data_IF_347712607755
#
_entry.id   IF_347712607755
#
_cell.length_a   1.000
_cell.length_b   1.000
_cell.length_c   1.000
_cell.angle_alpha   90.00
_cell.angle_beta   90.00
_cell.angle_gamma   90.00
#
_symmetry.space_group_name_H-M   'P 1'
#
loop_
_entity.id
_entity.type
_entity.pdbx_description
1 polymer ?
#
# COMPACT_ATOMS: atom_id res chain seq x y z
N UNK A 1 -5.13 -27.23 -15.49
CA UNK A 1 -6.05 -27.22 -14.21
C UNK A 1 -4.26 -27.31 -13.38
N UNK A 2 -3.93 -26.45 -13.12
CA UNK A 2 -2.54 -26.50 -12.34
C UNK A 2 -3.41 -25.92 -10.68
N UNK A 3 -3.30 -26.73 -9.61
CA UNK A 3 -3.79 -26.44 -8.43
C UNK A 3 -3.75 -25.34 -7.90
N UNK A 4 -3.97 -24.70 -6.89
CA UNK A 4 -3.73 -23.32 -6.12
C UNK A 4 -3.25 -23.94 -4.56
N UNK A 5 -2.29 -23.94 -4.70
CA UNK A 5 -1.29 -24.11 -3.07
C UNK A 5 -1.62 -22.78 -2.57
N UNK A 6 -2.38 -22.79 -1.34
CA UNK A 6 -3.02 -21.73 -0.33
C UNK A 6 -1.62 -22.31 0.36
N UNK A 7 -0.77 -21.61 0.51
CA UNK A 7 0.14 -21.46 2.05
C UNK A 7 -0.58 -20.37 2.76
N UNK A 8 -1.72 -20.74 3.81
CA UNK A 8 -1.55 -19.49 5.20
C UNK A 8 -0.06 -19.93 5.51
N UNK A 9 0.45 -18.72 5.99
CA UNK A 9 1.68 -18.29 6.40
C UNK A 9 0.63 -18.48 7.81
N UNK A 10 1.27 -19.28 9.37
CA UNK A 10 0.30 -19.28 10.12
C UNK A 10 1.52 -17.87 10.80
N UNK A 11 0.43 -16.60 10.79
CA UNK A 11 0.58 -15.80 11.42
C UNK A 11 0.04 -15.84 12.77
N UNK A 12 0.18 -15.89 14.27
CA UNK A 12 -0.50 -15.59 15.06
C UNK A 12 -1.61 -14.30 15.58
N UNK A 13 -2.31 -14.53 14.91
CA UNK A 13 -3.77 -13.40 14.76
C UNK A 13 -3.87 -13.46 16.55
N UNK A 14 -3.60 -12.82 17.38
CA UNK A 14 -4.60 -12.51 18.33
C UNK A 14 -5.15 -11.14 18.39
N UNK A 15 -6.51 -11.96 17.80
CA UNK A 15 -8.42 -11.31 18.23
C UNK A 15 -8.77 -11.37 19.06
N UNK A 16 -8.29 -9.65 19.86
CA UNK A 16 -9.02 -9.21 20.84
C UNK A 16 -10.52 -8.09 20.01
N UNK A 17 -11.09 -8.30 19.64
CA UNK A 17 -12.09 -7.80 19.98
C UNK A 17 -13.80 -8.06 19.29
N UNK A 18 -14.70 -7.46 20.04
CA UNK A 18 -15.69 -8.17 19.52
C UNK A 18 -16.81 -7.74 18.86
N UNK A 19 -17.70 -8.24 18.56
CA UNK A 19 -18.72 -7.76 17.19
C UNK A 19 -19.67 -6.15 17.63
N UNK A 20 -18.66 -4.85 17.07
CA UNK A 20 -19.29 -4.17 17.38
C UNK A 20 -18.61 -3.58 15.70
N UNK A 21 -19.30 -2.88 15.16
CA UNK A 21 -18.98 -2.22 13.70
C UNK A 21 -18.32 -0.67 14.59
N UNK A 22 -17.32 -0.98 14.49
CA UNK A 22 -16.54 0.59 14.36
C UNK A 22 -15.17 0.33 13.31
N UNK A 23 -15.39 1.39 12.80
CA UNK A 23 -13.79 1.62 11.66
C UNK A 23 -12.79 2.07 12.47
N UNK A 24 -12.41 0.56 12.95
CA UNK A 24 -11.37 0.28 13.40
C UNK A 24 -10.21 -0.11 12.74
N UNK A 25 -8.55 0.60 12.86
CA UNK A 25 -7.96 -0.06 11.81
C UNK A 25 -7.13 -0.55 12.73
N UNK A 26 -6.16 -1.77 11.84
CA UNK A 26 -5.71 -3.35 12.18
C UNK A 26 -4.38 -2.79 12.18
N UNK A 27 -3.27 -2.71 13.04
CA UNK A 27 -1.98 -2.94 13.03
C UNK A 27 -1.62 -4.39 12.72
N UNK A 28 -0.85 -5.08 11.71
CA UNK A 28 -0.60 -6.18 10.87
C UNK A 28 1.09 -6.00 10.93
N UNK A 29 2.02 -6.47 12.18
CA UNK A 29 3.72 -6.79 12.04
C UNK A 29 3.59 -8.59 11.25
N UNK A 30 4.70 -8.10 10.49
CA UNK A 30 5.11 -9.08 9.54
C UNK A 30 6.69 -9.42 9.66
N UNK A 31 7.23 -10.08 10.68
CA UNK A 31 8.35 -10.73 10.89
C UNK A 31 9.16 -11.49 9.06
N UNK A 32 10.08 -10.35 8.37
CA UNK A 32 10.53 -10.77 7.14
C UNK A 32 11.62 -10.84 7.35
N UNK A 33 12.72 -10.19 8.50
CA UNK A 33 14.07 -9.62 7.90
C UNK A 33 14.42 -8.78 7.57
N UNK A 34 13.70 -7.85 7.34
CA UNK A 34 14.01 -6.83 6.78
C UNK A 34 15.50 -5.46 7.64
N UNK A 35 15.83 -6.42 8.74
CA UNK A 35 16.52 -5.94 9.73
C UNK A 35 16.36 -4.23 9.74
N UNK A 36 15.11 -3.31 9.67
CA UNK A 36 14.92 -2.09 10.09
C UNK A 36 13.15 -2.30 10.13
N UNK A 37 12.32 -1.43 10.93
CA UNK A 37 11.22 -1.20 11.35
C UNK A 37 11.07 -0.03 9.99
N UNK A 38 9.56 -0.52 8.82
CA UNK A 38 9.26 -0.61 8.06
C UNK A 38 7.88 -0.04 8.42
N UNK A 39 7.30 1.01 8.50
CA UNK A 39 5.80 1.14 8.14
C UNK A 39 5.18 1.73 7.18
N UNK A 40 4.62 0.39 6.28
CA UNK A 40 3.47 0.53 4.93
C UNK A 40 2.46 1.00 5.35
N UNK A 41 1.69 2.04 4.59
CA UNK A 41 0.50 2.95 4.42
C UNK A 41 0.20 2.64 2.59
N UNK A 42 -0.93 2.14 2.45
CA UNK A 42 -1.46 2.27 1.14
C UNK A 42 -2.79 2.86 1.01
N UNK A 43 -3.31 3.41 -0.02
CA UNK A 43 -5.00 3.47 -0.12
C UNK A 43 -5.33 4.45 0.88
N UNK A 44 -4.87 5.78 1.16
CA UNK A 44 -5.13 6.78 2.39
C UNK A 44 -6.22 7.48 2.07
N UNK A 45 -6.78 7.82 1.02
CA UNK A 45 -7.56 8.64 0.12
C UNK A 45 -7.87 9.95 0.94
N UNK A 46 -7.18 10.81 1.22
CA UNK A 46 -7.01 11.86 2.09
C UNK A 46 -7.40 12.89 1.23
N UNK A 47 -9.26 12.96 1.88
CA UNK A 47 -9.48 14.25 1.89
C UNK A 47 -10.02 15.47 2.47
N UNK A 48 -9.44 15.35 3.87
CA UNK A 48 -9.55 16.23 4.54
C UNK A 48 -8.25 16.03 5.52
N UNK A 49 -7.50 16.75 6.11
CA UNK A 49 -6.33 16.77 7.34
C UNK A 49 -7.00 15.73 8.25
N UNK A 50 -5.83 14.65 8.55
CA UNK A 50 -6.10 14.01 9.82
C UNK A 50 -4.86 13.24 10.60
N UNK A 51 -4.68 13.33 11.84
CA UNK A 51 -3.65 12.41 12.34
C UNK A 51 -4.03 10.85 12.26
N UNK A 52 -2.46 10.29 11.74
CA UNK A 52 -2.22 9.07 11.59
C UNK A 52 -1.34 8.40 12.83
N UNK A 53 -1.69 7.55 13.67
CA UNK A 53 -1.11 7.09 14.91
C UNK A 53 -0.42 6.11 14.33
N UNK A 54 0.81 5.63 13.89
CA UNK A 54 1.54 4.47 13.56
C UNK A 54 2.40 3.83 14.45
N UNK A 55 2.67 2.94 14.67
CA UNK A 55 3.92 2.48 15.28
C UNK A 55 4.77 2.85 15.26
N UNK A 56 5.74 2.86 16.07
CA UNK A 56 7.15 3.02 15.91
C UNK A 56 7.56 2.94 14.99
N UNK A 57 8.65 3.58 13.76
CA UNK A 57 9.52 2.65 12.34
C UNK A 57 10.35 3.66 12.04
N UNK A 58 11.64 2.82 11.67
CA UNK A 58 12.75 3.67 11.04
C UNK A 58 12.53 4.30 9.60
N UNK A 59 11.66 3.91 8.26
CA UNK A 59 11.61 4.38 7.28
C UNK A 59 9.48 4.11 6.88
N UNK A 60 9.03 5.20 6.45
CA UNK A 60 7.73 5.00 6.06
C UNK A 60 7.60 4.72 4.16
N UNK A 61 7.18 3.53 4.25
CA UNK A 61 6.81 3.45 2.75
C UNK A 61 5.31 3.91 2.61
N UNK A 62 4.80 4.25 1.09
CA UNK A 62 3.27 4.77 1.27
C UNK A 62 3.32 3.94 -0.48
N UNK A 63 2.22 3.22 -0.41
CA UNK A 63 1.83 2.34 -1.65
C UNK A 63 0.85 3.77 -2.76
N UNK A 64 1.35 4.30 -2.86
CA UNK A 64 -0.48 5.32 -3.78
C UNK A 64 -1.39 5.38 -2.97
N UNK A 65 -2.33 5.76 -4.02
CA UNK A 65 -3.54 6.54 -3.09
C UNK A 65 -3.73 7.61 -2.06
N UNK A 66 -3.01 8.41 -2.09
CA UNK A 66 -2.79 9.34 -0.92
C UNK A 66 -4.17 10.34 -1.16
N UNK A 67 -4.13 10.72 -2.50
CA UNK A 67 -5.19 11.65 -2.71
C UNK A 67 -5.69 11.39 -3.77
N UNK A 68 -7.24 11.39 -3.92
CA UNK A 68 -7.86 11.56 -5.13
C UNK A 68 -8.87 12.60 -5.81
N UNK A 69 -9.87 12.40 -6.79
CA UNK A 69 -10.81 13.28 -7.03
C UNK A 69 -11.65 14.05 -5.98
N UNK A 70 -11.87 13.34 -5.32
CA UNK A 70 -12.64 13.88 -3.58
C UNK A 70 -11.65 15.06 -2.93
N UNK A 71 -10.53 14.93 -3.24
CA UNK A 71 -9.68 15.90 -2.54
C UNK A 71 -9.86 17.07 -2.82
N UNK A 72 -10.02 18.16 -2.03
CA UNK A 72 -11.07 19.51 -2.36
C UNK A 72 -9.38 20.20 -2.35
N UNK A 73 -8.56 20.16 -1.63
CA UNK A 73 -7.14 21.11 -1.41
C UNK A 73 -5.85 19.90 -0.76
N UNK A 74 -4.89 20.46 -1.54
CA UNK A 74 -3.47 19.16 -1.25
C UNK A 74 -2.35 19.76 -0.05
N UNK A 75 -3.48 20.90 0.44
CA UNK A 75 -2.96 21.26 1.80
C UNK A 75 -3.36 19.91 3.08
N UNK A 76 -4.67 19.32 2.45
CA UNK A 76 -4.87 18.15 3.71
C UNK A 76 -3.47 17.63 3.52
N UNK A 77 -3.40 17.02 2.35
CA UNK A 77 -2.08 15.75 1.94
C UNK A 77 -0.94 16.15 3.01
N UNK A 78 -0.70 17.56 2.39
CA UNK A 78 1.06 17.75 3.26
C UNK A 78 0.63 17.93 4.89
N UNK A 79 -0.49 18.60 5.05
CA UNK A 79 -1.21 18.56 6.80
C UNK A 79 -0.26 17.10 7.20
N UNK A 80 -1.26 16.46 6.84
CA UNK A 80 -1.12 14.77 7.12
C UNK A 80 0.12 14.23 7.51
N UNK A 81 0.47 14.84 6.10
CA UNK A 81 1.91 13.41 5.89
C UNK A 81 3.07 14.53 6.72
N UNK A 82 3.24 15.72 6.65
CA UNK A 82 4.02 16.61 7.60
C UNK A 82 4.99 16.12 8.61
N UNK A 83 4.17 15.83 9.80
CA UNK A 83 4.10 15.61 11.10
C UNK A 83 4.51 13.86 10.91
N UNK A 84 4.60 13.43 10.07
CA UNK A 84 5.24 11.78 10.47
C UNK A 84 6.54 11.65 9.98
N UNK A 85 7.57 10.90 10.89
CA UNK A 85 8.89 11.23 10.61
C UNK A 85 9.47 10.70 9.49
N UNK A 86 10.77 10.80 9.41
CA UNK A 86 11.29 11.03 8.01
C UNK A 86 12.49 9.56 8.33
N UNK A 87 12.81 8.92 6.85
CA UNK A 87 12.41 9.06 5.75
C UNK A 87 11.13 8.26 5.13
N UNK A 88 10.64 9.18 4.30
CA UNK A 88 8.79 8.92 3.66
C UNK A 88 9.43 8.44 2.18
N UNK A 89 9.13 7.27 1.55
CA UNK A 89 8.98 7.41 0.37
C UNK A 89 8.23 6.83 -0.09
N UNK A 90 7.13 6.97 -1.34
CA UNK A 90 5.80 6.89 -2.11
C UNK A 90 6.37 6.23 -3.79
N UNK A 91 5.26 5.69 -4.21
CA UNK A 91 4.76 5.22 -5.40
C UNK A 91 3.32 6.34 -5.82
N UNK A 92 2.79 6.20 -7.13
CA UNK A 92 1.62 6.97 -7.37
C UNK A 92 1.05 5.68 -7.71
N UNK A 93 -0.59 5.99 -7.41
CA UNK A 93 -1.88 5.01 -7.40
C UNK A 93 -2.42 5.69 -8.28
N UNK A 94 -3.53 4.64 -8.93
CA UNK A 94 -4.31 4.96 -10.37
C UNK A 94 -4.99 6.48 -9.39
N UNK A 95 -5.61 6.50 -8.40
CA UNK A 95 -6.57 8.10 -7.96
C UNK A 95 -5.31 9.27 -8.05
N UNK A 96 -3.84 9.08 -7.93
CA UNK A 96 -2.87 9.93 -8.27
C UNK A 96 -3.07 10.46 -9.95
N UNK A 97 -3.01 9.55 -10.96
CA UNK A 97 -3.53 9.59 -11.87
C UNK A 97 -4.32 10.20 -12.81
N UNK A 98 -5.46 9.53 -12.46
CA UNK A 98 -7.02 9.74 -12.65
C UNK A 98 -7.32 11.06 -12.31
N UNK A 99 -6.96 11.93 -11.01
CA UNK A 99 -7.25 12.92 -10.72
C UNK A 99 -6.84 13.85 -11.47
N UNK A 100 -5.96 13.72 -12.56
CA UNK A 100 -5.16 14.50 -12.93
C UNK A 100 -5.90 15.51 -13.30
N UNK A 101 -7.24 15.24 -14.06
CA UNK A 101 -7.78 16.68 -14.83
C UNK A 101 -8.43 17.32 -13.79
N UNK A 102 -8.48 17.49 -12.20
CA UNK A 102 -8.63 18.69 -11.61
C UNK A 102 -7.55 18.82 -10.64
N UNK A 103 -6.45 17.51 -10.33
CA UNK A 103 -5.27 18.37 -9.64
C UNK A 103 -4.21 17.52 -10.38
N UNK A 104 -3.34 18.74 -10.99
CA UNK A 104 -2.28 18.26 -11.90
C UNK A 104 -1.37 17.02 -11.56
N UNK A 105 -0.98 16.06 -11.66
CA UNK A 105 0.14 15.14 -11.53
C UNK A 105 1.70 15.93 -10.87
N UNK A 106 1.65 16.46 -11.50
CA UNK A 106 2.94 17.45 -10.62
C UNK A 106 2.95 18.25 -9.79
N UNK A 107 1.68 18.63 -9.28
CA UNK A 107 1.06 19.96 -8.23
C UNK A 107 1.01 18.70 -6.77
N UNK A 108 0.17 17.29 -7.27
CA UNK A 108 0.26 16.60 -6.78
C UNK A 108 1.30 15.76 -5.62
N UNK A 109 2.18 15.39 -6.85
CA UNK A 109 3.80 15.28 -6.27
C UNK A 109 4.65 16.16 -5.86
N UNK A 110 4.13 17.27 -6.01
CA UNK A 110 4.83 18.98 -5.31
C UNK A 110 4.35 18.52 -4.07
N UNK A 111 3.30 18.16 -3.54
CA UNK A 111 2.74 18.38 -2.40
C UNK A 111 2.73 17.51 -1.36
N UNK A 112 3.42 15.97 -1.53
CA UNK A 112 3.56 15.01 -1.46
C UNK A 112 5.23 15.45 -1.04
N UNK A 113 6.17 15.61 -2.24
CA UNK A 113 7.43 16.65 -1.52
C UNK A 113 7.58 17.64 -0.97
N UNK A 114 6.86 18.55 -0.65
CA UNK A 114 6.41 19.33 0.32
C UNK A 114 6.48 18.83 1.85
N UNK A 115 5.51 17.86 1.41
CA UNK A 115 5.58 16.76 3.27
C UNK A 115 7.27 15.99 3.58
N UNK A 116 8.17 16.10 2.78
CA UNK A 116 9.16 15.82 2.25
C UNK A 116 8.70 13.99 2.61
N UNK A 117 8.20 13.92 1.41
CA UNK A 117 7.97 12.40 0.72
C UNK A 117 8.81 12.67 -0.44
N UNK A 118 9.84 11.34 -0.56
CA UNK A 118 10.36 11.32 -1.94
C UNK A 118 9.50 10.37 -2.70
N UNK A 119 9.38 10.73 -3.74
CA UNK A 119 8.10 9.75 -4.57
C UNK A 119 9.17 9.18 -5.60
N UNK A 120 8.97 8.10 -5.76
CA UNK A 120 9.24 7.08 -7.18
C UNK A 120 8.34 6.73 -7.99
N UNK A 121 9.04 6.98 -9.38
CA UNK A 121 7.87 6.73 -10.60
C UNK A 121 8.73 6.08 -11.34
N UNK A 122 8.76 4.49 -11.31
CA UNK A 122 9.91 4.00 -12.18
C UNK A 122 11.49 3.94 -11.94
N UNK A 123 11.64 4.52 -10.90
CA UNK A 123 12.91 4.87 -9.72
C UNK A 123 13.20 3.98 -8.72
N UNK A 124 14.50 4.28 -8.44
CA UNK A 124 14.97 3.43 -7.11
C UNK A 124 15.74 4.57 -6.32
N UNK A 125 15.79 4.16 -5.02
CA UNK A 125 16.67 4.78 -3.71
C UNK A 125 17.50 3.50 -3.05
N UNK A 126 18.82 4.20 -2.41
CA UNK A 126 19.18 3.19 -1.91
C UNK A 126 19.24 4.08 -0.19
N UNK A 127 18.42 3.48 0.63
CA UNK A 127 18.20 4.14 2.03
C UNK A 127 18.05 3.02 2.90
N UNK A 128 18.58 3.27 4.43
CA UNK A 128 18.95 2.23 5.34
C UNK A 128 19.13 1.10 4.82
N UNK A 129 20.56 0.85 3.84
CA UNK A 129 20.92 -0.76 3.20
C UNK A 129 19.87 -1.62 2.31
N UNK A 130 18.31 -0.61 2.50
CA UNK A 130 17.53 -1.40 1.58
C UNK A 130 17.86 -0.76 0.02
N UNK A 131 17.91 -1.53 -1.03
CA UNK A 131 17.49 -0.49 -1.90
C UNK A 131 15.86 -1.31 -2.54
N UNK A 132 15.40 0.41 -2.52
CA UNK A 132 14.05 0.23 -2.58
C UNK A 132 13.51 0.74 -4.14
N UNK A 133 12.82 -0.14 -5.32
CA UNK A 133 12.40 0.77 -6.05
C UNK A 133 10.88 0.73 -6.36
N UNK A 134 10.59 1.44 -7.37
CA UNK A 134 9.14 2.49 -6.98
C UNK A 134 8.80 2.09 -8.44
N UNK A 135 7.27 1.06 -8.64
CA UNK A 135 6.76 1.16 -10.12
C UNK A 135 5.94 2.29 -9.97
N UNK A 136 5.73 2.85 -10.96
CA UNK A 136 4.56 4.06 -10.93
C UNK A 136 3.04 3.20 -11.80
N UNK A 137 2.06 3.84 -11.46
CA UNK A 137 0.68 3.24 -11.93
C UNK A 137 0.95 3.36 -13.73
N UNK A 138 0.01 2.20 -14.24
CA UNK A 138 -0.32 1.46 -15.09
C UNK A 138 -1.49 1.30 -15.04
N UNK A 139 -2.24 1.97 -16.27
CA UNK A 139 -3.51 1.51 -16.70
C UNK A 139 -3.71 0.26 -17.52
N UNK A 140 -4.69 -0.33 -17.48
CA UNK A 140 -5.19 -1.36 -18.22
C UNK A 140 -4.79 -1.34 -19.88
N UNK A 141 -3.93 -2.60 -20.18
CA UNK A 141 -3.30 -3.61 -19.39
C UNK A 141 -2.67 -3.87 -18.07
N UNK A 142 -2.46 -2.78 -17.39
CA UNK A 142 -1.35 -2.89 -16.01
C UNK A 142 -0.24 -3.87 -16.42
N UNK A 143 0.23 -3.41 -17.58
CA UNK A 143 1.89 -4.19 -18.13
C UNK A 143 3.10 -3.60 -17.53
N UNK A 144 3.77 -4.28 -16.18
CA UNK A 144 4.53 -3.96 -15.08
C UNK A 144 5.81 -5.30 -15.93
N UNK A 145 6.99 -4.11 -15.86
CA UNK A 145 8.28 -4.99 -16.07
C UNK A 145 8.72 -5.45 -15.36
N UNK A 146 9.22 -6.91 -15.33
CA UNK A 146 10.12 -7.16 -14.23
C UNK A 146 11.52 -6.63 -13.52
N UNK A 147 11.06 -6.22 -12.19
CA UNK A 147 11.99 -5.60 -11.51
C UNK A 147 13.24 -6.72 -10.56
N UNK A 148 14.58 -6.50 -11.28
CA UNK A 148 15.82 -6.94 -10.86
C UNK A 148 16.50 -6.61 -9.76
N UNK A 149 16.93 -7.25 -8.73
CA UNK A 149 18.33 -6.26 -7.92
C UNK A 149 17.11 -5.31 -7.02
N UNK A 150 16.37 -5.51 -6.54
CA UNK A 150 15.60 -4.96 -5.52
C UNK A 150 15.57 -6.41 -4.23
N UNK A 151 15.62 -4.96 -2.73
CA UNK A 151 15.16 -5.97 -1.76
C UNK A 151 13.49 -5.41 -1.72
N UNK A 152 13.25 -3.92 -1.64
CA UNK A 152 11.39 -3.92 -1.77
C UNK A 152 11.33 -3.33 -2.92
N UNK A 153 10.26 -3.56 -3.41
CA UNK A 153 9.74 -3.02 -5.06
C UNK A 153 8.22 -2.53 -4.20
N UNK A 154 8.01 -1.63 -4.03
CA UNK A 154 7.01 -0.50 -4.11
C UNK A 154 6.41 -0.34 -4.97
N UNK A 155 4.93 -0.34 -4.86
CA UNK A 155 3.89 -0.36 -6.41
C UNK A 155 2.50 -0.29 -5.75
N UNK A 156 1.79 0.13 -6.47
CA UNK A 156 0.33 0.20 -6.22
C UNK A 156 -0.68 -0.60 -6.56
N UNK A 157 -0.66 -1.34 -7.63
CA UNK A 157 -1.07 -2.13 -8.42
C UNK A 157 -0.59 -4.13 -8.07
N UNK A 158 -1.12 -5.00 -7.00
CA UNK A 158 -0.53 -6.13 -6.58
C UNK A 158 -0.13 -6.65 -8.38
N UNK A 159 -0.79 -6.93 -9.42
CA UNK A 159 -0.66 -6.94 -10.72
C UNK A 159 0.54 -7.49 -11.07
N UNK A 160 1.39 -6.21 -10.57
CA UNK A 160 3.16 -6.30 -11.01
C UNK A 160 3.49 -7.66 -10.73
N UNK A 161 2.99 -8.23 -9.71
CA UNK A 161 3.57 -9.87 -8.84
C UNK A 161 3.90 -10.36 -9.61
N UNK A 162 3.19 -10.83 -10.89
CA UNK A 162 2.61 -11.38 -11.27
C UNK A 162 4.07 -11.46 -12.64
N UNK A 163 5.13 -10.86 -12.96
CA UNK A 163 6.19 -11.10 -13.09
C UNK A 163 7.62 -10.95 -12.65
N UNK A 164 7.16 -11.31 -11.35
CA UNK A 164 8.27 -10.92 -10.04
C UNK A 164 9.32 -12.24 -9.94
N UNK A 165 10.33 -11.38 -10.28
CA UNK A 165 11.45 -12.43 -10.03
C UNK A 165 12.37 -12.69 -8.43
N UNK A 166 12.02 -11.87 -7.73
CA UNK A 166 13.01 -11.75 -6.37
C UNK A 166 12.10 -10.32 -5.50
N UNK A 167 13.01 -10.57 -3.92
CA UNK A 167 12.31 -9.01 -3.41
C UNK A 167 11.22 -9.41 -3.00
N UNK A 168 11.04 -8.57 -1.81
CA UNK A 168 9.20 -7.84 -1.19
C UNK A 168 8.62 -6.81 -2.33
N UNK A 169 7.44 -7.26 -2.80
CA UNK A 169 6.77 -6.36 -3.22
C UNK A 169 5.59 -5.96 -2.21
N UNK A 170 5.72 -4.81 -2.24
CA UNK A 170 4.45 -4.48 -1.33
C UNK A 170 3.69 -3.00 -1.87
N UNK A 171 2.06 -3.71 -2.16
CA UNK A 171 1.18 -3.48 -2.66
C UNK A 171 0.31 -3.33 -1.78
N UNK A 172 -0.80 -2.08 -2.62
CA UNK A 172 -2.07 -1.72 -2.16
C UNK A 172 -3.46 -1.81 -3.28
N UNK A 173 -3.92 -0.79 -3.64
CA UNK A 173 -5.13 -0.68 -4.53
C UNK A 173 -6.28 -1.55 -4.65
N UNK A 174 -6.60 -2.87 -3.63
CA UNK A 174 -7.51 -3.69 -3.48
C UNK A 174 -7.97 -3.30 -2.59
N UNK A 175 -7.97 -2.54 -1.45
CA UNK A 175 -8.75 -1.71 -0.42
C UNK A 175 -9.49 -3.54 0.50
N UNK A 176 -8.61 -4.48 0.06
CA UNK A 176 -9.52 -5.44 1.01
C UNK A 176 -10.06 -6.07 0.29
N UNK A 177 -10.86 -6.28 -1.36
CA UNK A 177 -11.92 -6.59 -1.64
C UNK A 177 -12.87 -5.20 -1.92
N UNK A 178 -13.02 -4.35 -1.05
CA UNK A 178 -14.58 -3.31 -1.03
C UNK A 178 -15.23 -3.64 0.17
N UNK A 179 -15.89 -4.84 -0.33
CA UNK A 179 -17.21 -5.63 0.15
C UNK A 179 -16.36 -7.35 0.44
N UNK A 180 -16.52 -7.23 1.73
CA UNK A 180 -16.37 -8.10 2.42
C UNK A 180 -17.11 -9.57 2.90
N UNK A 181 -17.58 -10.85 2.99
CA UNK A 181 -17.90 -11.25 4.16
C UNK A 181 -17.51 -11.33 5.75
N UNK A 182 -18.26 -11.56 6.60
CA UNK A 182 -17.20 -11.53 7.68
C UNK A 182 -16.25 -12.16 8.06
N UNK A 183 -15.28 -11.56 8.44
CA UNK A 183 -14.05 -12.17 8.52
C UNK A 183 -12.81 -11.54 7.55
N UNK A 184 -13.13 -10.22 6.92
CA UNK A 184 -12.32 -10.19 6.34
C UNK A 184 -12.48 -10.81 4.71
N UNK A 185 -13.40 -11.48 4.19
CA UNK A 185 -13.59 -12.50 3.07
C UNK A 185 -13.82 -11.99 1.73
N UNK A 186 -12.73 -11.21 0.95
CA UNK A 186 -13.49 -10.25 -0.26
C UNK A 186 -14.25 -11.07 -1.25
N UNK A 187 -15.58 -10.39 -1.78
CA UNK A 187 -16.34 -11.15 -2.44
C UNK A 187 -15.99 -10.69 -3.92
N UNK A 188 -15.26 -9.48 -4.23
CA UNK A 188 -14.30 -9.09 -5.31
C UNK A 188 -12.72 -8.48 -5.16
N UNK A 189 -12.00 -8.39 -6.12
CA UNK A 189 -11.01 -7.60 -6.19
C UNK A 189 -10.59 -6.91 -7.32
N UNK A 190 -10.03 -6.07 -7.26
CA UNK A 190 -9.44 -4.85 -8.67
C UNK A 190 -8.26 -5.59 -8.62
N UNK A 191 -7.80 -6.92 -9.06
CA UNK A 191 -6.63 -7.71 -9.88
C UNK A 191 -7.38 -8.24 -10.59
N UNK A 192 -6.28 -8.40 -11.94
CA UNK A 192 -6.31 -9.53 -13.01
C UNK A 192 -6.24 -10.90 -12.44
N UNK A 193 -5.19 -10.99 -11.84
CA UNK A 193 -4.58 -12.34 -11.00
C UNK A 193 -5.40 -12.34 -9.74
N UNK A 194 -6.27 -11.63 -9.36
CA UNK A 194 -6.96 -12.37 -8.51
C UNK A 194 -6.80 -11.84 -6.70
N UNK A 195 -5.45 -10.80 -7.10
CA UNK A 195 -4.70 -10.88 -5.67
C UNK A 195 -5.93 -10.05 -4.68
N UNK A 196 -5.93 -10.05 -3.49
CA UNK A 196 -6.56 -9.47 -2.48
C UNK A 196 -5.98 -9.04 -1.64
N UNK A 197 -5.76 -9.52 -0.47
CA UNK A 197 -4.85 -8.76 0.87
C UNK A 197 -3.90 -9.70 1.27
N UNK A 198 -2.99 -9.87 2.22
CA UNK A 198 -2.02 -10.73 2.65
C UNK A 198 -0.97 -10.68 1.80
N UNK A 199 -0.26 -11.79 2.72
CA UNK A 199 0.98 -12.35 2.08
C UNK A 199 1.26 -13.32 0.98
N UNK A 200 1.60 -12.95 -0.18
CA UNK A 200 1.93 -14.22 -1.55
C UNK A 200 3.21 -14.35 -1.40
N UNK A 201 3.55 -15.59 -2.27
CA UNK A 201 4.81 -16.12 -2.96
C UNK A 201 5.07 -16.52 -4.30
N UNK A 202 6.36 -16.69 -4.97
CA UNK A 202 5.92 -16.75 -6.42
C UNK A 202 8.04 -16.75 -6.06
N UNK A 203 8.10 -18.42 -6.52
CA UNK A 203 9.46 -18.79 -6.31
C UNK A 203 9.78 -18.09 -5.26
N UNK A 204 11.19 -16.98 -5.30
CA UNK A 204 11.68 -16.29 -3.98
C UNK A 204 11.37 -14.77 -4.24
N UNK A 205 10.66 -14.62 -4.85
CA UNK A 205 9.51 -13.20 -4.42
C UNK A 205 8.84 -13.53 -3.58
N UNK A 206 8.34 -12.45 -2.55
CA UNK A 206 7.25 -12.43 -1.71
C UNK A 206 6.57 -10.97 -2.08
N UNK A 207 5.12 -11.06 -1.75
CA UNK A 207 4.46 -9.95 -2.04
C UNK A 207 3.42 -9.76 -0.66
N UNK A 208 3.45 -8.81 -0.08
CA UNK A 208 2.58 -8.16 0.62
C UNK A 208 1.48 -7.54 -0.20
N UNK A 209 0.22 -7.67 0.24
CA UNK A 209 -1.15 -6.18 0.23
C UNK A 209 -2.01 -6.22 0.89
N UNK A 210 -1.37 -5.13 1.30
CA UNK A 210 -2.02 -4.25 1.97
C UNK A 210 -4.01 -4.31 2.16
N UNK A 211 -4.53 -4.28 2.90
CA UNK A 211 -6.35 -3.59 2.94
C UNK A 211 -6.19 -2.48 3.17
N UNK A 212 -5.19 -1.93 3.15
CA UNK A 212 -5.34 0.16 3.06
C UNK A 212 -5.78 0.61 4.44
N UNK A 213 -5.38 2.41 4.81
CA UNK A 213 -5.60 3.06 5.50
C UNK A 213 -6.83 3.98 5.56
N UNK A 214 -7.38 3.91 4.23
CA UNK A 214 -7.92 5.10 4.25
C UNK A 214 -9.53 5.56 3.91
N UNK A 215 -9.50 6.56 3.46
CA UNK A 215 -10.98 6.80 3.14
C UNK A 215 -12.33 6.30 2.31
N UNK A 216 -12.05 5.58 1.27
CA UNK A 216 -12.79 5.12 0.26
C UNK A 216 -13.83 4.03 0.81
N UNK A 217 -14.99 5.04 0.48
CA UNK A 217 -16.39 4.46 1.00
C UNK A 217 -17.18 3.94 0.35
N UNK A 218 -18.30 3.49 0.08
CA UNK A 218 -18.92 2.54 1.06
C UNK A 218 -17.62 1.20 1.21
N UNK A 219 -17.16 0.97 2.81
CA UNK A 219 -16.53 -0.58 2.97
C UNK A 219 -17.10 -1.10 4.15
N UNK A 220 -17.69 -2.21 3.88
CA UNK A 220 -18.54 -3.53 4.30
C UNK A 220 -17.25 -4.89 4.91
N UNK A 221 -17.33 -5.10 5.89
CA UNK A 221 -16.40 -5.94 6.72
C UNK A 221 -15.12 -6.15 6.20
N UNK A 222 -14.51 -5.07 5.69
CA UNK A 222 -13.05 -4.87 4.93
C UNK A 222 -12.34 -3.62 6.03
N UNK A 223 -11.70 -4.73 7.25
CA UNK A 223 -10.94 -3.60 8.19
C UNK A 223 -9.89 -3.25 7.72
N UNK A 224 -9.57 -1.82 7.90
CA UNK A 224 -8.15 -1.03 7.70
C UNK A 224 -7.09 -1.35 8.55
N UNK A 225 -6.18 -1.42 7.70
CA UNK A 225 -4.70 -1.57 7.84
C UNK A 225 -3.22 -1.12 7.71
N UNK A 226 -2.56 -0.72 9.04
CA UNK A 226 -1.26 -0.44 8.99
C UNK A 226 -0.69 -1.78 9.00
N UNK A 227 0.37 -1.80 8.11
CA UNK A 227 1.45 -2.48 8.19
C UNK A 227 2.53 -2.11 8.68
N UNK A 228 3.30 -3.01 9.97
CA UNK A 228 4.94 -2.80 10.34
C UNK A 228 5.71 -3.96 9.90
N UNK A 229 6.59 -3.78 9.38
CA UNK A 229 8.10 -4.26 8.56
C UNK A 229 8.87 -4.60 9.53
N UNK A 230 9.41 -5.90 9.72
CA UNK A 230 10.64 -6.25 10.59
C UNK A 230 11.27 -7.00 9.99
#
# INVERSE_FOLDING_TARGET
MRRRQLFTAAGALLLAGGLAGGFYTEVTTLELGLGRRAAFLSDLHIHTPRRLELPPYDILLIGGDTYDELTADLAAVTETLRHLPKPKIAVLGNHEHWASRWIPLRRGVAALEEAGVYVLADDWVQIGGLRIYGLDWRDDPRDYPPVKDADVVLVHSPDAFHLAVGGLYLAGHTHGGHFCLPGNVPLYTNSRFGYTWGLYRRGEALMYVTRGAGEMTPRVFCSREIVLLT
#
